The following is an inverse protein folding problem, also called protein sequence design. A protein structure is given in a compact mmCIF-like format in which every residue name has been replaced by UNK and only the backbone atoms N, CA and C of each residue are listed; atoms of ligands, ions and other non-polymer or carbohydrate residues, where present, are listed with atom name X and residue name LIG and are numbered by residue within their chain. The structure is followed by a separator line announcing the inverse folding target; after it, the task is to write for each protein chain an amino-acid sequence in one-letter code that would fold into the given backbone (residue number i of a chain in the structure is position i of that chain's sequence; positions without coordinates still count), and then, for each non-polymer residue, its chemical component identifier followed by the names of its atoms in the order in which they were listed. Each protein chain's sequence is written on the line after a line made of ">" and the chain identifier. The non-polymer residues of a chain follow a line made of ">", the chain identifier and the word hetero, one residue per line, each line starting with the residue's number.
data_IF_618188066532
#
_entry.id   IF_618188066532
#
_cell.length_a   1.000
_cell.length_b   1.000
_cell.length_c   1.000
_cell.angle_alpha   90.00
_cell.angle_beta   90.00
_cell.angle_gamma   90.00
#
_symmetry.space_group_name_H-M   'P 1'
#
loop_
_entity.id
_entity.type
_entity.pdbx_description
1 polymer ?
#
# COMPACT_ATOMS: atom_id res chain seq x y z
N UNK A 1 15.29 -24.86 1.09
CA UNK A 1 15.81 -23.40 0.47
C UNK A 1 15.02 -22.83 -0.31
N UNK A 2 14.36 -22.84 -1.06
CA UNK A 2 13.56 -22.53 -1.78
C UNK A 2 12.16 -21.68 -0.97
N UNK A 3 11.50 -22.59 -0.15
CA UNK A 3 10.00 -22.25 0.56
C UNK A 3 10.99 -21.58 1.61
N UNK A 4 12.36 -21.51 2.31
CA UNK A 4 12.02 -20.69 3.37
C UNK A 4 12.51 -19.43 2.62
N UNK A 5 13.06 -19.22 1.98
CA UNK A 5 13.40 -17.83 0.75
C UNK A 5 11.84 -17.18 0.78
N UNK A 6 10.96 -17.76 0.19
CA UNK A 6 9.70 -17.25 -0.24
C UNK A 6 9.17 -16.84 1.05
N UNK A 7 9.30 -17.70 2.29
CA UNK A 7 8.41 -17.34 3.49
C UNK A 7 8.81 -16.43 4.24
N UNK A 8 10.70 -15.79 4.00
CA UNK A 8 11.27 -14.50 4.38
C UNK A 8 10.39 -13.59 3.29
N UNK A 9 10.23 -13.64 2.08
CA UNK A 9 9.92 -12.66 1.43
C UNK A 9 8.37 -12.23 1.76
N UNK A 10 7.53 -12.88 1.83
CA UNK A 10 6.18 -12.97 2.57
C UNK A 10 6.35 -12.46 3.84
N UNK A 11 7.02 -12.42 4.67
CA UNK A 11 7.19 -11.85 5.85
C UNK A 11 7.59 -10.42 5.87
N UNK A 12 8.35 -10.67 5.09
CA UNK A 12 9.10 -8.98 4.72
C UNK A 12 7.91 -8.35 3.75
N UNK A 13 7.41 -8.73 2.91
CA UNK A 13 6.20 -7.81 2.71
C UNK A 13 4.85 -7.82 3.20
N UNK A 14 4.32 -8.80 4.26
CA UNK A 14 3.42 -7.91 5.67
C UNK A 14 4.07 -7.22 6.03
N UNK A 15 5.36 -6.80 6.91
CA UNK A 15 6.23 -5.97 7.59
C UNK A 15 6.17 -4.51 6.71
N UNK A 16 6.46 -4.27 5.45
CA UNK A 16 6.21 -3.46 4.64
C UNK A 16 5.14 -2.90 5.35
N UNK A 17 3.62 -3.63 4.61
CA UNK A 17 2.64 -3.03 4.65
C UNK A 17 1.87 -2.62 6.03
N UNK A 18 2.31 -3.39 7.20
CA UNK A 18 2.11 -2.81 8.74
C UNK A 18 2.98 -1.80 8.64
N UNK A 19 4.21 -1.57 8.14
CA UNK A 19 4.59 -0.09 8.61
C UNK A 19 3.66 0.82 7.45
N UNK A 20 3.31 0.73 6.74
CA UNK A 20 2.45 1.75 5.80
C UNK A 20 1.38 2.22 6.53
N UNK A 21 1.12 1.10 6.69
CA UNK A 21 -0.52 1.39 7.85
C UNK A 21 -0.04 2.17 9.17
N UNK A 22 0.59 1.73 9.90
CA UNK A 22 1.39 2.66 10.89
C UNK A 22 1.52 4.38 10.50
N UNK A 23 2.17 4.34 9.41
CA UNK A 23 2.56 5.49 8.87
C UNK A 23 1.16 6.60 8.44
N UNK A 24 -0.04 5.85 7.73
CA UNK A 24 -0.94 6.09 7.56
C UNK A 24 -1.57 6.81 8.54
N UNK A 25 -1.69 6.14 9.25
CA UNK A 25 -2.50 6.19 11.35
C UNK A 25 -2.35 7.25 11.20
N UNK A 26 -0.86 7.90 11.04
CA UNK A 26 -0.21 8.94 12.05
C UNK A 26 -0.25 10.17 11.01
N UNK A 27 -0.55 9.70 9.71
CA UNK A 27 -1.36 11.07 9.02
C UNK A 27 0.41 11.70 8.20
N UNK A 28 1.08 10.45 8.12
CA UNK A 28 2.57 11.07 7.27
C UNK A 28 1.75 10.85 5.64
N UNK A 29 0.98 10.63 5.17
CA UNK A 29 1.06 10.46 3.60
C UNK A 29 -0.07 11.81 2.84
N UNK A 30 -0.58 12.38 4.46
CA UNK A 30 -1.05 13.46 3.97
C UNK A 30 -1.99 14.07 5.19
N UNK A 31 -3.15 15.21 4.80
CA UNK A 31 -3.90 16.11 5.71
C UNK A 31 -5.36 15.59 6.09
N UNK A 32 -5.53 14.33 5.18
CA UNK A 32 -7.14 13.98 4.93
C UNK A 32 -6.62 12.44 4.30
N UNK A 33 -7.43 11.42 4.68
CA UNK A 33 -7.81 10.53 4.48
C UNK A 33 -7.75 10.48 2.78
N UNK A 34 -8.33 11.24 2.05
CA UNK A 34 -8.52 11.28 0.58
C UNK A 34 -6.84 11.45 0.14
N UNK A 35 -6.32 12.94 0.31
CA UNK A 35 -4.77 13.00 0.36
C UNK A 35 -4.08 11.64 0.32
N UNK A 36 -4.08 10.96 1.37
CA UNK A 36 -2.91 10.07 1.92
C UNK A 36 -3.89 8.36 1.06
N UNK A 37 -4.84 8.49 0.58
CA UNK A 37 -5.23 7.48 -0.91
C UNK A 37 -4.65 7.79 -1.59
N UNK A 38 -4.56 9.00 -2.27
CA UNK A 38 -3.79 9.43 -3.42
C UNK A 38 -2.33 9.28 -3.27
N UNK A 39 -1.76 9.33 -1.98
CA UNK A 39 -0.22 9.23 -2.11
C UNK A 39 -0.26 7.61 -2.36
N UNK A 40 -0.76 6.29 -1.43
CA UNK A 40 -0.62 5.09 -1.39
C UNK A 40 -1.27 4.66 -3.15
N UNK A 41 -2.12 4.93 -3.17
CA UNK A 41 -2.08 4.70 -5.18
C UNK A 41 -1.10 5.00 -5.66
N UNK A 42 -0.20 6.05 -5.72
CA UNK A 42 0.84 5.89 -6.06
C UNK A 42 1.88 5.47 -5.81
N UNK A 43 1.89 4.85 -4.86
CA UNK A 43 2.92 3.41 -4.54
C UNK A 43 2.31 2.42 -5.11
N UNK A 44 1.05 1.94 -5.24
CA UNK A 44 0.56 0.85 -6.11
C UNK A 44 1.10 0.73 -7.45
N UNK A 45 1.36 2.13 -8.08
CA UNK A 45 1.57 2.39 -9.86
C UNK A 45 3.07 1.93 -9.42
N UNK A 46 3.97 2.53 -8.62
CA UNK A 46 5.14 2.14 -8.97
C UNK A 46 5.53 0.83 -8.49
N UNK A 47 4.85 -0.21 -7.88
CA UNK A 47 4.84 -1.50 -7.74
C UNK A 47 5.70 -1.62 -5.63
N UNK A 48 5.97 -0.69 -5.42
CA UNK A 48 5.79 -0.75 -3.94
C UNK A 48 4.85 -0.68 -2.91
N UNK A 49 3.61 -1.21 -3.13
CA UNK A 49 2.94 -1.68 -2.73
C UNK A 49 2.00 -2.58 -3.42
N UNK A 50 1.14 -3.08 -2.80
CA UNK A 50 0.56 -4.20 -3.49
C UNK A 50 -1.08 -3.81 -4.14
N UNK A 51 -2.14 -3.92 -4.86
CA UNK A 51 -3.62 -3.40 -4.62
C UNK A 51 -3.81 -4.30 -3.06
N UNK A 52 -3.50 -5.62 -2.88
CA UNK A 52 -4.39 -6.01 -1.74
C UNK A 52 -3.58 -5.02 -0.37
N UNK A 53 -2.43 -4.84 -0.38
CA UNK A 53 -1.83 -3.75 0.87
C UNK A 53 -2.40 -2.26 0.75
N UNK A 54 -2.76 -1.56 -0.11
CA UNK A 54 -3.38 -0.49 -0.21
C UNK A 54 -5.05 -0.69 0.14
N UNK A 55 -5.34 -2.07 -0.10
CA UNK A 55 -7.30 -1.88 0.65
C UNK A 55 -6.71 -2.37 1.86
N UNK A 56 -5.94 -2.99 2.66
CA UNK A 56 -5.52 -3.30 4.10
C UNK A 56 -5.09 -1.91 5.10
N UNK A 57 -4.07 -1.22 3.99
CA UNK A 57 -3.95 0.23 4.93
C UNK A 57 -5.02 1.14 4.62
N UNK A 58 -5.60 1.24 3.85
CA UNK A 58 -6.98 2.74 3.21
C UNK A 58 -8.16 1.71 3.61
N UNK A 59 -8.47 0.42 3.93
CA UNK A 59 -9.91 -0.22 3.44
C UNK A 59 -10.75 0.35 2.35
N UNK A 60 -10.01 0.65 1.40
CA UNK A 60 -10.90 0.88 0.21
C UNK A 60 -10.10 0.04 -1.00
N UNK A 61 -10.69 -0.35 -1.84
CA UNK A 61 -10.45 -1.07 -3.31
C UNK A 61 -9.23 -0.34 -4.04
N UNK A 62 -8.43 -0.58 -4.84
CA UNK A 62 -8.01 0.09 -5.66
C UNK A 62 -8.52 -0.32 -6.88
N UNK A 63 -9.26 0.97 -7.55
CA UNK A 63 -9.87 0.98 -9.01
C UNK A 63 -8.46 1.44 -9.63
N UNK A 64 -8.03 0.94 -10.48
CA UNK A 64 -6.86 1.41 -11.62
C UNK A 64 -7.51 2.36 -12.36
N UNK A 65 -8.85 2.66 -13.04
CA UNK A 65 -9.65 3.51 -13.86
C UNK A 65 -9.72 4.94 -13.37
N UNK A 66 -9.35 5.67 -12.15
CA UNK A 66 -9.77 6.89 -10.89
C UNK A 66 -8.30 7.61 -12.10
N UNK A 67 -7.04 7.56 -12.77
CA UNK A 67 -6.08 8.08 -12.91
C UNK A 67 -5.60 8.31 -14.21
N UNK A 68 -6.72 7.83 -15.56
CA UNK A 68 -6.25 8.01 -16.64
C UNK A 68 -7.63 9.19 -17.24
N UNK A 69 -7.69 9.90 -16.45
CA UNK A 69 -8.98 11.35 -16.76
C UNK A 69 -7.92 12.19 -16.38
N UNK A 70 -7.09 12.88 -17.22
CA UNK A 70 -6.53 14.48 -17.83
C UNK A 70 -6.52 14.49 -18.99
#
# INVERSE_FOLDING_TARGET
>A
MFDTILNNLNTLQDEMVQMFKQQYEWGWFGKTNQESNLVLRGYVNTNALTPEGYKEITGEDYNETSLNKS
#
